data_IF_133236759157
#
_entry.id   IF_133236759157
#
_cell.length_a   1.000
_cell.length_b   1.000
_cell.length_c   1.000
_cell.angle_alpha   90.00
_cell.angle_beta   90.00
_cell.angle_gamma   90.00
#
_symmetry.space_group_name_H-M   'P 1'
#
loop_
_entity.id
_entity.type
_entity.pdbx_description
1 polymer ?
#
# COMPACT_ATOMS: atom_id res chain seq x y z
N UNK A 1 -30.73 7.85 8.91
CA UNK A 1 -28.94 7.06 8.14
C UNK A 1 -29.20 6.24 6.59
N UNK A 2 -28.91 7.54 5.75
CA UNK A 2 -29.25 8.02 4.67
C UNK A 2 -27.95 7.12 3.59
N UNK A 3 -28.93 5.92 3.17
CA UNK A 3 -28.67 4.58 2.34
C UNK A 3 -27.86 5.37 1.37
N UNK A 4 -27.83 6.70 0.67
CA UNK A 4 -27.01 6.86 -0.63
C UNK A 4 -25.82 7.43 -0.39
N UNK A 5 -25.97 8.13 0.84
CA UNK A 5 -24.19 8.73 1.43
C UNK A 5 -23.42 7.63 2.05
N UNK A 6 -23.99 6.85 2.13
CA UNK A 6 -22.73 5.94 3.18
C UNK A 6 -22.21 5.24 1.50
N UNK A 7 -23.46 4.53 0.79
CA UNK A 7 -22.63 4.05 -0.65
C UNK A 7 -21.71 4.80 -1.09
N UNK A 8 -21.82 6.21 -1.60
CA UNK A 8 -20.50 6.90 -2.31
C UNK A 8 -19.49 7.22 -1.43
N UNK A 9 -19.26 7.26 0.17
CA UNK A 9 -18.32 7.02 1.05
C UNK A 9 -17.73 5.72 0.91
N UNK A 10 -18.18 4.45 0.78
CA UNK A 10 -17.56 3.63 0.73
C UNK A 10 -16.87 3.26 -0.96
N UNK A 11 -17.68 3.77 -2.24
CA UNK A 11 -16.87 3.59 -3.03
C UNK A 11 -15.86 4.31 -3.25
N UNK A 12 -15.94 5.36 -2.82
CA UNK A 12 -14.62 6.78 -2.96
C UNK A 12 -13.66 6.03 -2.32
N UNK A 13 -13.77 5.62 -0.72
CA UNK A 13 -13.05 4.63 0.30
C UNK A 13 -12.23 3.66 -0.99
N UNK A 14 -13.09 2.90 -1.08
CA UNK A 14 -12.70 1.37 -2.19
C UNK A 14 -12.12 1.86 -3.26
N UNK A 15 -11.95 2.94 -3.41
CA UNK A 15 -10.94 3.47 -4.74
C UNK A 15 -9.89 3.98 -4.42
N UNK A 16 -9.77 4.84 -3.52
CA UNK A 16 -8.81 5.14 -2.75
C UNK A 16 -7.64 4.23 -2.15
N UNK A 17 -8.62 2.97 -1.94
CA UNK A 17 -7.51 1.86 -1.66
C UNK A 17 -7.32 1.04 -2.81
N UNK A 18 -7.81 0.50 -3.86
CA UNK A 18 -7.33 0.34 -5.17
C UNK A 18 -6.27 0.70 -5.72
N UNK A 19 -6.69 2.37 -5.85
CA UNK A 19 -5.54 3.26 -6.15
C UNK A 19 -4.12 2.82 -5.24
N UNK A 20 -4.27 3.24 -4.06
CA UNK A 20 -2.96 2.76 -3.62
C UNK A 20 -2.28 1.38 -3.41
N UNK A 21 -3.20 0.51 -3.28
CA UNK A 21 -2.42 -1.10 -3.63
C UNK A 21 -2.27 -1.61 -5.29
N UNK A 22 -2.62 -0.78 -6.31
CA UNK A 22 -1.94 -0.84 -7.18
C UNK A 22 -0.66 -0.32 -7.80
N UNK A 23 -0.93 0.77 -7.50
CA UNK A 23 0.20 2.33 -7.38
C UNK A 23 1.51 1.77 -6.87
N UNK A 24 1.52 0.76 -5.60
CA UNK A 24 2.71 0.81 -4.47
C UNK A 24 3.81 0.54 -5.26
N UNK A 25 3.60 -0.77 -6.22
CA UNK A 25 4.85 -1.34 -6.67
C UNK A 25 5.42 -0.42 -7.82
N UNK A 26 4.47 0.15 -8.36
CA UNK A 26 4.44 1.40 -10.02
C UNK A 26 4.88 2.69 -9.49
N UNK A 27 4.46 3.34 -9.01
CA UNK A 27 5.05 4.32 -8.37
C UNK A 27 4.58 5.47 -7.43
N UNK A 28 5.59 5.95 -6.58
CA UNK A 28 4.80 7.06 -5.40
C UNK A 28 4.00 8.06 -5.82
N UNK A 29 3.89 8.61 -7.08
CA UNK A 29 3.22 9.38 -6.77
C UNK A 29 1.44 8.80 -7.08
N UNK A 30 1.40 7.57 -7.28
CA UNK A 30 0.04 6.81 -7.92
C UNK A 30 0.05 6.59 -6.05
N UNK A 31 0.80 6.43 -5.38
CA UNK A 31 0.50 5.61 -4.01
C UNK A 31 -0.51 6.83 -3.39
N UNK A 32 0.31 8.46 -3.32
CA UNK A 32 0.47 9.81 -3.00
C UNK A 32 -0.87 9.79 -3.33
N UNK A 33 -1.58 9.88 -4.54
CA UNK A 33 -2.92 9.82 -5.01
C UNK A 33 -3.89 8.93 -4.41
N UNK A 34 -3.69 7.84 -4.61
CA UNK A 34 -4.51 7.04 -3.43
C UNK A 34 -4.47 7.30 -1.96
N UNK A 35 -3.82 7.69 -1.55
CA UNK A 35 -3.48 7.90 -0.36
C UNK A 35 -4.59 9.30 0.07
N UNK A 36 -4.68 10.20 -1.07
CA UNK A 36 -5.19 11.39 -0.96
C UNK A 36 -6.79 11.43 -1.08
N UNK A 37 -7.08 10.19 -1.95
CA UNK A 37 -8.84 10.02 -2.03
C UNK A 37 -8.84 9.22 -0.76
N UNK A 38 -8.38 8.81 0.06
CA UNK A 38 -8.92 8.13 1.20
C UNK A 38 -8.64 8.89 2.39
N UNK A 39 -7.71 10.03 2.41
CA UNK A 39 -7.60 11.21 3.35
C UNK A 39 -9.18 11.97 2.62
N UNK A 40 -9.21 12.31 1.85
CA UNK A 40 -10.69 12.86 1.02
C UNK A 40 -12.06 12.02 1.41
N UNK A 41 -11.92 10.93 1.58
CA UNK A 41 -12.94 9.96 1.78
C UNK A 41 -13.38 10.27 3.51
N UNK A 42 -12.36 9.91 4.18
CA UNK A 42 -12.40 10.14 5.46
C UNK A 42 -12.86 11.85 5.73
N UNK A 43 -12.26 12.74 5.50
CA UNK A 43 -13.14 14.12 5.44
C UNK A 43 -14.60 14.44 5.06
N UNK A 44 -14.89 13.81 4.01
CA UNK A 44 -16.10 13.99 4.03
C UNK A 44 -17.09 13.05 4.82
N UNK A 45 -16.54 12.46 5.59
CA UNK A 45 -17.07 10.95 6.92
C UNK A 45 -17.37 12.02 7.31
N UNK A 46 -16.18 12.65 8.18
CA UNK A 46 -16.05 13.44 9.15
C UNK A 46 -17.46 14.78 9.06
N UNK A 47 -17.04 15.45 8.12
CA UNK A 47 -18.20 16.67 7.80
C UNK A 47 -19.45 16.30 7.75
N UNK A 48 -19.45 15.01 7.55
CA UNK A 48 -21.67 14.14 7.30
C UNK A 48 -21.69 13.41 8.65
N UNK A 49 -20.81 13.75 9.77
CA UNK A 49 -20.83 13.22 10.79
C UNK A 49 -21.26 11.74 10.88
N UNK A 50 -20.66 10.79 9.87
CA UNK A 50 -21.40 9.37 9.62
C UNK A 50 -19.72 8.88 10.16
N UNK A 51 -19.03 8.59 11.03
CA UNK A 51 -18.15 8.14 11.27
C UNK A 51 -18.55 6.80 12.14
N UNK A 52 -17.77 5.74 12.19
CA UNK A 52 -18.19 4.54 13.19
C UNK A 52 -17.25 4.58 14.14
N UNK A 53 -17.67 4.14 15.48
CA UNK A 53 -16.87 3.90 16.34
C UNK A 53 -15.84 3.05 15.78
N UNK A 54 -14.57 2.62 16.56
CA UNK A 54 -13.66 1.47 15.85
C UNK A 54 -13.73 0.18 16.54
N UNK A 55 -13.63 -0.44 16.31
CA UNK A 55 -13.79 -2.04 17.16
C UNK A 55 -12.98 -1.91 17.93
N UNK A 56 -11.19 -1.51 17.93
CA UNK A 56 -10.13 -1.33 18.76
C UNK A 56 -10.02 0.44 19.32
N UNK A 57 -10.60 -0.01 20.20
CA UNK A 57 -10.64 1.85 20.74
C UNK A 57 -8.83 1.89 21.33
N UNK A 58 -8.39 1.29 21.45
CA UNK A 58 -7.11 1.30 22.11
C UNK A 58 -6.09 1.52 20.79
N UNK A 59 -6.06 1.18 20.19
CA UNK A 59 -5.29 0.84 18.52
C UNK A 59 -5.80 2.06 18.03
N UNK A 60 -6.93 2.51 17.25
CA UNK A 60 -7.29 3.58 17.32
C UNK A 60 -6.52 5.01 17.82
N UNK A 61 -6.55 5.01 19.27
CA UNK A 61 -5.86 5.95 19.80
C UNK A 61 -4.51 5.90 20.33
N UNK A 62 -3.41 4.84 20.20
CA UNK A 62 -2.45 4.76 20.36
C UNK A 62 -2.12 5.07 18.84
N UNK A 63 -2.58 5.24 17.87
CA UNK A 63 -1.90 5.36 16.66
C UNK A 63 -2.08 7.19 16.14
N UNK A 64 -3.31 7.40 16.73
CA UNK A 64 -3.61 9.13 16.64
C UNK A 64 -2.13 9.77 17.70
N UNK A 65 -2.05 9.27 19.00
CA UNK A 65 -1.07 9.77 19.70
C UNK A 65 0.25 9.70 19.45
N UNK A 66 0.35 8.48 18.75
CA UNK A 66 2.11 8.51 18.18
C UNK A 66 2.38 9.60 16.86
N UNK A 67 1.13 9.79 16.33
CA UNK A 67 1.37 11.14 15.38
C UNK A 67 1.21 12.31 16.03
N UNK A 68 0.35 12.62 17.03
CA UNK A 68 0.52 13.77 17.90
C UNK A 68 1.55 14.01 18.80
N UNK A 69 2.47 12.99 19.04
CA UNK A 69 3.66 13.19 19.54
C UNK A 69 4.68 13.49 19.10
N UNK A 70 4.40 13.44 17.66
CA UNK A 70 5.22 13.91 16.70
C UNK A 70 5.19 15.52 16.22
N UNK A 71 3.63 15.58 16.33
CA UNK A 71 3.15 17.27 16.11
C UNK A 71 3.50 18.01 17.23
N UNK A 72 4.25 17.12 18.76
CA UNK A 72 4.89 18.02 19.61
C UNK A 72 6.20 18.27 19.67
N UNK A 73 6.70 17.62 18.97
CA UNK A 73 8.52 17.38 18.80
C UNK A 73 8.91 18.70 17.83
N UNK A 74 7.85 18.61 17.30
CA UNK A 74 8.09 20.02 15.95
C UNK A 74 8.48 21.27 17.37
N UNK A 75 7.55 21.61 18.63
CA UNK A 75 7.58 22.92 19.10
C UNK A 75 9.10 22.82 19.56
N UNK A 76 9.77 21.85 19.31
CA UNK A 76 11.26 21.74 20.11
C UNK A 76 12.71 21.69 18.63
N UNK A 77 11.94 21.97 17.84
CA UNK A 77 12.67 21.78 16.65
C UNK A 77 12.78 23.24 15.82
N UNK A 78 14.16 23.33 15.84
CA UNK A 78 14.58 24.42 15.25
C UNK A 78 15.05 24.54 13.61
N UNK A 79 14.45 23.61 13.07
CA UNK A 79 13.87 23.41 11.28
C UNK A 79 12.33 22.78 11.02
N UNK A 80 11.87 23.58 11.36
CA UNK A 80 10.49 23.32 10.71
C UNK A 80 10.39 22.91 9.38
N UNK A 81 11.25 23.02 8.41
CA UNK A 81 10.76 22.47 7.28
C UNK A 81 11.37 21.46 6.94
N UNK A 82 12.08 20.76 7.58
CA UNK A 82 12.79 19.41 7.87
C UNK A 82 11.41 18.48 8.36
N UNK A 83 11.13 19.21 9.69
CA UNK A 83 9.99 18.44 10.50
C UNK A 83 8.83 17.92 9.96
N UNK A 84 8.12 19.39 8.89
CA UNK A 84 6.73 19.40 8.11
C UNK A 84 6.83 18.03 7.40
N UNK A 85 8.36 18.16 6.14
CA UNK A 85 8.88 17.22 4.96
C UNK A 85 8.32 15.71 5.82
N UNK A 86 9.05 15.63 7.32
CA UNK A 86 9.41 14.34 8.44
C UNK A 86 7.77 14.10 8.18
N UNK A 87 6.51 15.00 8.77
CA UNK A 87 5.45 14.60 8.75
C UNK A 87 4.74 14.01 7.56
N UNK A 88 4.86 14.62 6.32
CA UNK A 88 4.32 14.57 5.41
C UNK A 88 4.53 12.86 5.02
N UNK A 89 6.10 12.03 4.79
CA UNK A 89 6.25 11.05 5.06
C UNK A 89 5.26 10.06 5.85
N UNK A 90 5.27 10.28 7.17
CA UNK A 90 4.44 9.53 7.62
C UNK A 90 3.24 9.58 7.85
N UNK A 91 2.42 10.60 7.00
CA UNK A 91 1.02 11.14 7.22
C UNK A 91 0.11 9.63 6.66
N UNK A 92 0.65 9.33 5.57
CA UNK A 92 -0.16 7.95 5.19
C UNK A 92 -0.40 6.91 6.16
N UNK A 93 0.66 6.60 7.23
CA UNK A 93 0.66 5.41 8.34
C UNK A 93 -0.41 6.13 9.67
N UNK A 94 -1.12 7.36 9.13
CA UNK A 94 -1.95 7.65 10.59
C UNK A 94 -3.31 7.50 9.13
N UNK A 95 -3.56 8.25 7.52
CA UNK A 95 -4.53 8.11 6.65
C UNK A 95 -5.33 7.09 6.87
N UNK A 96 -4.54 5.61 6.17
CA UNK A 96 -4.73 4.54 5.40
C UNK A 96 -5.62 4.17 6.98
N UNK A 97 -5.30 3.89 8.11
CA UNK A 97 -5.95 3.30 9.10
C UNK A 97 -7.19 3.56 9.77
N UNK A 98 -7.26 5.21 9.70
CA UNK A 98 -7.86 6.16 10.27
C UNK A 98 -9.47 5.89 9.36
N UNK A 99 -9.15 6.10 7.94
CA UNK A 99 -10.08 5.94 7.11
C UNK A 99 -10.88 4.44 7.12
N UNK A 100 -9.52 3.58 7.05
CA UNK A 100 -10.29 1.96 7.28
C UNK A 100 -11.19 1.50 8.50
N UNK A 101 -10.84 2.52 9.95
CA UNK A 101 -11.27 1.92 10.65
C UNK A 101 -12.25 2.80 10.93
N UNK A 102 -12.63 3.92 10.50
CA UNK A 102 -13.43 5.33 11.12
C UNK A 102 -14.92 5.34 10.19
N UNK A 103 -14.53 4.78 8.31
CA UNK A 103 -15.34 4.89 7.67
C UNK A 103 -16.46 3.16 7.70
N UNK A 104 -17.27 3.47 7.39
CA UNK A 104 -18.52 2.58 7.26
C UNK A 104 -18.12 1.50 5.94
N UNK A 105 -17.55 0.19 5.56
CA UNK A 105 -17.34 0.00 3.98
C UNK A 105 -17.68 -1.74 4.13
N UNK A 106 -17.75 -2.63 3.54
CA UNK A 106 -18.28 -4.46 3.10
C UNK A 106 -16.69 -4.46 3.21
N UNK A 107 -15.95 -4.74 4.28
CA UNK A 107 -14.43 -5.30 4.45
C UNK A 107 -14.73 -6.72 4.09
N UNK A 108 -15.62 -7.72 4.37
CA UNK A 108 -15.28 -9.00 3.66
C UNK A 108 -15.40 -9.10 2.19
N UNK A 109 -16.53 -8.08 1.56
CA UNK A 109 -16.46 -8.52 0.05
C UNK A 109 -15.36 -7.35 -0.89
N UNK A 110 -15.02 -6.37 0.03
CA UNK A 110 -13.81 -5.64 -1.16
C UNK A 110 -12.35 -6.05 -0.54
N UNK A 111 -11.87 -6.45 0.81
CA UNK A 111 -10.84 -7.10 1.35
C UNK A 111 -9.70 -7.47 0.60
N UNK A 112 -10.65 -8.80 -0.52
CA UNK A 112 -10.20 -9.58 -0.70
C UNK A 112 -9.86 -9.07 -2.22
N UNK A 113 -10.70 -8.52 -2.84
CA UNK A 113 -10.80 -7.67 -4.27
C UNK A 113 -9.17 -6.84 -4.19
N UNK A 114 -9.33 -6.42 -3.17
CA UNK A 114 -8.04 -5.13 -3.29
C UNK A 114 -6.53 -5.90 -3.10
N UNK A 115 -6.50 -7.03 -1.86
CA UNK A 115 -5.28 -7.55 -2.07
C UNK A 115 -4.88 -8.82 -2.92
N UNK A 116 -5.70 -9.19 -3.81
CA UNK A 116 -6.17 -10.17 -4.79
C UNK A 116 -5.50 -8.90 -6.20
N UNK A 117 -5.56 -7.35 -6.03
CA UNK A 117 -5.33 -6.43 -7.17
C UNK A 117 -3.66 -6.41 -6.82
N UNK A 118 -3.63 -6.09 -5.22
CA UNK A 118 -1.71 -5.71 -4.86
C UNK A 118 -1.22 -7.12 -5.14
N UNK A 119 -1.23 -7.89 -5.16
CA UNK A 119 -1.10 -9.07 -5.64
C UNK A 119 -0.30 -9.18 -7.02
N UNK A 120 -1.43 -9.27 -7.84
CA UNK A 120 -1.34 -9.03 -9.11
C UNK A 120 -0.65 -7.69 -9.70
N UNK A 121 -0.82 -6.71 -9.09
CA UNK A 121 0.14 -5.57 -9.38
C UNK A 121 1.56 -5.41 -8.93
N UNK A 122 1.76 -6.35 -7.72
CA UNK A 122 3.15 -6.79 -7.37
C UNK A 122 3.64 -7.70 -8.18
N UNK A 123 2.95 -8.50 -9.03
CA UNK A 123 3.91 -9.77 -9.61
C UNK A 123 3.85 -9.10 -11.28
N UNK A 124 3.22 -7.74 -11.57
CA UNK A 124 3.19 -7.23 -13.13
C UNK A 124 4.31 -6.55 -12.87
N UNK A 125 4.90 -5.95 -11.91
CA UNK A 125 5.47 -4.86 -11.74
C UNK A 125 7.27 -5.32 -11.67
N UNK A 126 7.10 -6.92 -11.08
CA UNK A 126 8.15 -7.73 -10.83
C UNK A 126 8.67 -7.87 -12.36
N UNK A 127 7.54 -8.97 -12.90
CA UNK A 127 8.12 -9.17 -14.82
C UNK A 127 8.23 -8.13 -15.74
N UNK A 128 7.79 -6.90 -15.19
CA UNK A 128 8.12 -5.92 -16.22
C UNK A 128 9.68 -4.89 -16.24
N UNK A 129 9.57 -5.31 -14.68
CA UNK A 129 11.14 -5.37 -14.17
C UNK A 129 12.61 -6.01 -14.89
N UNK A 130 12.19 -7.53 -14.67
CA UNK A 130 12.52 -8.33 -15.51
C UNK A 130 12.65 -8.60 -16.66
N UNK A 131 11.31 -8.22 -17.72
CA UNK A 131 11.50 -7.84 -18.68
C UNK A 131 12.17 -6.72 -19.55
N UNK A 132 12.21 -5.41 -18.90
CA UNK A 132 13.49 -4.75 -19.20
C UNK A 132 14.58 -4.86 -19.02
N UNK A 133 14.99 -5.39 -17.92
CA UNK A 133 16.74 -5.46 -17.64
C UNK A 133 16.66 -6.72 -18.38
N UNK A 134 16.38 -7.25 -19.06
CA UNK A 134 16.64 -8.47 -19.81
C UNK A 134 17.14 -7.51 -21.36
N UNK A 135 15.73 -6.39 -21.58
CA UNK A 135 16.15 -5.78 -23.03
C UNK A 135 17.71 -4.98 -22.74
N UNK A 136 17.68 -4.31 -21.75
CA UNK A 136 18.97 -3.28 -21.58
C UNK A 136 20.32 -4.44 -21.94
N UNK A 137 20.17 -5.85 -20.65
CA UNK A 137 21.55 -6.94 -21.03
C UNK A 137 21.58 -7.02 -22.64
N UNK A 138 20.56 -7.14 -23.09
CA UNK A 138 20.75 -7.81 -24.60
C UNK A 138 21.39 -6.47 -25.34
N UNK A 139 21.34 -5.17 -24.99
CA UNK A 139 21.34 -3.79 -25.56
C UNK A 139 23.11 -3.44 -25.33
N UNK A 140 23.81 -4.77 -24.45
CA UNK A 140 25.25 -4.67 -24.10
C UNK A 140 25.60 -3.54 -22.77
N UNK A 141 24.60 -3.38 -22.13
CA UNK A 141 24.45 -2.24 -21.03
C UNK A 141 24.74 -3.43 -19.32
N UNK A 142 25.74 -3.37 -18.68
CA UNK A 142 26.00 -3.56 -17.93
C UNK A 142 24.95 -3.15 -16.74
N UNK A 143 23.67 -3.07 -16.11
CA UNK A 143 22.92 -2.83 -15.51
C UNK A 143 23.48 -3.02 -14.05
N UNK A 144 23.45 -2.61 -13.27
CA UNK A 144 23.64 -2.27 -11.49
C UNK A 144 22.25 -2.81 -11.13
N UNK A 145 22.68 -3.66 -9.68
CA UNK A 145 21.39 -4.14 -8.87
C UNK A 145 20.01 -3.48 -9.10
N UNK A 146 20.19 -2.02 -8.82
CA UNK A 146 19.04 -0.89 -8.44
C UNK A 146 18.34 -0.54 -9.72
N UNK A 147 19.05 -0.89 -10.97
CA UNK A 147 18.25 -0.45 -12.38
C UNK A 147 17.52 -1.83 -12.68
N UNK A 148 17.85 -3.20 -12.32
CA UNK A 148 16.67 -3.99 -12.50
C UNK A 148 15.38 -3.48 -11.79
N UNK A 149 14.82 -2.56 -11.29
CA UNK A 149 13.90 -2.05 -10.33
C UNK A 149 13.19 -0.79 -11.04
N UNK A 150 12.69 -0.58 -12.21
CA UNK A 150 12.80 1.21 -12.85
C UNK A 150 12.15 1.62 -12.29
N UNK A 151 10.72 1.32 -11.46
CA UNK A 151 9.95 1.61 -11.17
C UNK A 151 10.02 2.49 -9.65
N UNK A 152 10.59 1.46 -8.82
CA UNK A 152 10.81 1.72 -7.55
C UNK A 152 12.07 1.25 -6.95
N UNK A 153 12.54 1.35 -5.37
CA UNK A 153 13.78 1.22 -4.78
C UNK A 153 13.53 -0.59 -5.06
N UNK A 154 14.80 -1.53 -5.26
CA UNK A 154 14.61 -3.15 -5.26
C UNK A 154 14.56 -3.10 -3.95
N UNK A 155 15.10 -2.50 -2.81
CA UNK A 155 14.57 -2.81 -0.88
C UNK A 155 12.94 -3.11 -1.19
N UNK A 156 12.53 -1.73 -1.46
CA UNK A 156 11.02 -1.58 -1.02
C UNK A 156 10.02 -2.66 -2.19
N UNK A 157 10.78 -3.19 -3.29
CA UNK A 157 9.86 -4.24 -4.05
C UNK A 157 10.13 -5.81 -3.70
N UNK A 158 11.37 -5.89 -3.18
CA UNK A 158 11.78 -6.79 -2.03
C UNK A 158 10.56 -7.53 -1.27
N UNK A 159 10.26 -6.22 -0.51
CA UNK A 159 9.57 -6.15 0.63
C UNK A 159 8.15 -6.77 0.37
N UNK A 160 7.85 -5.82 -0.88
CA UNK A 160 6.45 -5.94 -0.82
C UNK A 160 6.30 -7.46 -1.48
N UNK A 161 7.22 -7.92 -2.33
CA UNK A 161 6.92 -9.39 -2.88
C UNK A 161 6.81 -10.37 -1.66
N UNK A 162 7.68 -10.05 -0.88
CA UNK A 162 7.66 -10.84 0.58
C UNK A 162 6.64 -11.13 1.07
N UNK A 163 5.80 -9.61 1.20
CA UNK A 163 4.28 -9.83 1.86
C UNK A 163 3.14 -10.64 0.92
N UNK A 164 3.31 -10.25 -0.42
CA UNK A 164 2.26 -11.05 -1.10
C UNK A 164 2.65 -12.17 -1.13
N UNK A 165 3.84 -12.71 -0.84
CA UNK A 165 4.17 -14.00 -0.68
C UNK A 165 3.74 -14.62 0.08
N UNK A 166 4.28 -14.14 1.53
CA UNK A 166 3.62 -14.82 3.17
C UNK A 166 1.76 -14.92 2.63
N UNK A 167 1.24 -13.77 2.27
CA UNK A 167 -0.22 -13.65 2.53
C UNK A 167 -0.63 -14.63 1.68
N UNK A 168 -0.36 -15.18 -0.08
CA UNK A 168 -0.62 -16.13 -0.86
C UNK A 168 -0.49 -17.78 0.14
N UNK A 169 0.44 -17.81 0.75
CA UNK A 169 0.62 -19.01 1.69
C UNK A 169 0.31 -19.18 2.83
N UNK A 170 -0.24 -18.03 3.41
CA UNK A 170 -1.14 -18.05 4.44
C UNK A 170 -2.39 -18.01 3.88
N UNK A 171 -2.80 -18.11 2.90
CA UNK A 171 -4.44 -17.96 2.30
C UNK A 171 -4.32 -19.33 1.83
N UNK A 172 -3.74 -20.09 0.87
CA UNK A 172 -3.11 -21.56 0.07
C UNK A 172 -3.17 -22.38 1.34
N UNK A 173 -2.85 -22.25 2.65
CA UNK A 173 -2.99 -23.36 3.90
C UNK A 173 -4.67 -23.45 4.59
N UNK A 174 -4.87 -22.05 4.23
CA UNK A 174 -6.42 -21.88 4.42
C UNK A 174 -7.60 -22.72 3.50
N UNK A 175 -7.13 -22.79 2.25
CA UNK A 175 -8.20 -23.02 0.96
C UNK A 175 -7.06 -23.55 -0.08
N UNK A 176 -6.39 -24.88 -0.49
CA UNK A 176 -6.24 -25.80 -1.26
C UNK A 176 -5.82 -25.13 -2.71
N UNK A 177 -6.68 -24.42 -2.66
CA UNK A 177 -6.82 -24.68 -4.10
C UNK A 177 -6.15 -23.10 -5.51
N UNK A 178 -5.06 -22.54 -3.98
CA UNK A 178 -4.31 -21.36 -4.58
C UNK A 178 -2.93 -21.80 -4.13
N UNK A 179 -2.69 -22.95 -4.00
CA UNK A 179 -1.11 -23.46 -4.08
C UNK A 179 -0.81 -23.20 -5.30
N UNK A 180 -1.33 -23.35 -6.70
CA UNK A 180 -0.16 -23.41 -7.87
C UNK A 180 0.25 -21.77 -7.87
N UNK A 181 -0.64 -20.76 -7.77
CA UNK A 181 -0.68 -19.58 -7.87
C UNK A 181 0.11 -18.50 -6.65
N UNK A 182 0.32 -19.41 -5.80
CA UNK A 182 1.83 -18.96 -4.92
C UNK A 182 2.44 -19.58 -5.06
N UNK A 183 3.25 -20.63 -5.46
CA UNK A 183 4.43 -21.36 -5.94
C UNK A 183 4.54 -20.40 -7.14
N UNK A 184 3.84 -20.50 -8.08
CA UNK A 184 4.31 -19.55 -9.33
C UNK A 184 4.72 -18.07 -9.05
N UNK A 185 3.91 -17.27 -8.37
CA UNK A 185 4.51 -16.05 -7.61
C UNK A 185 5.65 -15.84 -6.91
N UNK A 186 5.93 -17.40 -6.22
CA UNK A 186 7.32 -17.47 -5.59
C UNK A 186 8.33 -17.26 -6.16
N UNK A 187 8.05 -17.94 -7.49
CA UNK A 187 9.23 -18.71 -8.82
C UNK A 187 9.50 -16.67 -9.16
N UNK A 188 8.45 -16.09 -9.15
CA UNK A 188 8.82 -14.62 -9.84
C UNK A 188 9.34 -13.97 -8.82
N UNK A 189 9.20 -14.32 -8.25
CA UNK A 189 9.65 -13.38 -6.68
C UNK A 189 11.14 -13.78 -6.29
N UNK A 190 11.61 -15.13 -6.65
CA UNK A 190 12.85 -15.46 -6.50
C UNK A 190 13.83 -15.12 -7.52
N UNK A 191 13.52 -15.29 -8.80
CA UNK A 191 14.13 -14.90 -9.96
C UNK A 191 14.63 -12.92 -10.23
N UNK A 192 13.21 -12.87 -9.37
CA UNK A 192 13.12 -10.64 -9.14
C UNK A 192 14.55 -10.49 -8.28
N UNK A 193 14.96 -11.49 -6.75
CA UNK A 193 15.47 -11.06 -6.48
C UNK A 193 16.91 -11.61 -6.48
N UNK A 194 16.74 -12.76 -7.05
CA UNK A 194 18.29 -13.55 -7.79
C UNK A 194 19.15 -12.60 -8.99
N UNK A 195 18.28 -11.69 -9.72
CA UNK A 195 18.85 -10.71 -10.65
C UNK A 195 19.47 -9.06 -9.85
N UNK A 196 18.57 -9.19 -8.83
CA UNK A 196 18.98 -7.77 -8.09
C UNK A 196 20.20 -8.07 -6.65
N UNK A 197 20.82 -9.52 -6.61
CA UNK A 197 21.48 -9.27 -5.72
C UNK A 197 23.33 -9.11 -6.53
N UNK A 198 23.43 -9.25 -7.26
CA UNK A 198 24.78 -8.50 -7.92
C UNK A 198 24.97 -7.14 -7.88
#
# INVERSE_FOLDING_TARGET
>A
MNLRADNFLEKLLVSGLFITAISLPWSPFGTSLGIGVLAFSWLLAFFRGVLISPKNRYLFWAMISVFVWHLFGLLWTENLVEGLATLQIKLPILIVPLSLMTVHWKKEVWMSKVLTSFVVSTAMAALSGIALGWWHVQSGETLHPSEWSPFISHIRMGILLALCQGGLVIYALQDRKLIVPAILYGLVATAFIWQTQT
#
